data_IF_349483738540
#
_entry.id   IF_349483738540
#
_cell.length_a   1.000
_cell.length_b   1.000
_cell.length_c   1.000
_cell.angle_alpha   90.00
_cell.angle_beta   90.00
_cell.angle_gamma   90.00
#
_symmetry.space_group_name_H-M   'P 1'
#
loop_
_entity.id
_entity.type
_entity.pdbx_description
1 polymer ?
#
# COMPACT_ATOMS: atom_id res chain seq x y z
N UNK A 1 -0.33 -24.24 -8.50
CA UNK A 1 -1.11 -22.31 -7.87
C UNK A 1 -2.39 -22.88 -8.84
N UNK A 2 -3.58 -22.61 -8.62
CA UNK A 2 -5.01 -22.22 -8.70
C UNK A 2 -5.10 -20.83 -9.92
N UNK A 3 -5.56 -20.90 -10.83
CA UNK A 3 -6.26 -19.18 -11.26
C UNK A 3 -7.50 -19.30 -11.85
N UNK A 4 -7.79 -18.32 -10.96
CA UNK A 4 -9.61 -18.22 -11.00
C UNK A 4 -10.31 -16.98 -12.08
N UNK A 5 -10.93 -17.21 -13.11
CA UNK A 5 -11.34 -15.90 -14.24
C UNK A 5 -12.03 -15.00 -13.65
N UNK A 6 -12.09 -13.97 -13.50
CA UNK A 6 -13.25 -12.86 -12.85
C UNK A 6 -12.81 -11.92 -14.27
N UNK A 7 -14.53 -11.75 -14.68
CA UNK A 7 -15.13 -11.40 -15.10
C UNK A 7 -15.65 -9.48 -15.04
N UNK A 8 -14.96 -8.56 -15.29
CA UNK A 8 -15.35 -7.45 -14.66
C UNK A 8 -15.95 -6.35 -15.84
N UNK A 9 -17.03 -5.55 -15.45
CA UNK A 9 -17.52 -5.08 -16.24
C UNK A 9 -17.20 -3.48 -15.45
N UNK A 10 -16.04 -2.47 -17.01
CA UNK A 10 -15.45 -1.62 -16.89
C UNK A 10 -16.05 -0.84 -18.31
N UNK A 11 -16.03 0.34 -17.74
CA UNK A 11 -16.09 1.43 -18.85
C UNK A 11 -14.93 1.39 -20.28
N UNK A 12 -15.40 1.42 -21.67
CA UNK A 12 -15.02 1.41 -23.06
C UNK A 12 -13.62 2.39 -23.09
N UNK A 13 -13.50 3.20 -22.63
CA UNK A 13 -12.29 4.12 -22.61
C UNK A 13 -11.61 3.54 -21.18
N UNK A 14 -11.37 3.06 -20.34
CA UNK A 14 -10.98 2.85 -19.76
C UNK A 14 -10.05 1.26 -20.02
N UNK A 15 -10.86 0.25 -20.30
CA UNK A 15 -10.29 -0.39 -21.26
C UNK A 15 -9.41 -0.45 -22.60
N UNK A 16 -9.61 0.45 -23.14
CA UNK A 16 -8.71 0.98 -24.51
C UNK A 16 -7.36 1.62 -23.69
N UNK A 17 -7.45 2.17 -22.84
CA UNK A 17 -6.35 2.86 -22.04
C UNK A 17 -5.35 1.99 -21.36
N UNK A 18 -5.89 0.76 -20.67
CA UNK A 18 -5.55 -0.50 -20.17
C UNK A 18 -4.49 -1.08 -21.61
N UNK A 19 -5.50 -1.36 -21.88
CA UNK A 19 -4.46 -2.06 -23.70
C UNK A 19 -3.16 -1.26 -24.14
N UNK A 20 -3.55 -0.05 -24.38
CA UNK A 20 -2.51 0.98 -24.57
C UNK A 20 -1.07 0.99 -24.02
N UNK A 21 -1.49 0.99 -22.53
CA UNK A 21 -0.44 0.70 -21.61
C UNK A 21 0.36 -0.28 -21.39
N UNK A 22 -0.29 -1.32 -21.68
CA UNK A 22 -0.26 -3.19 -21.07
C UNK A 22 0.73 -3.13 -22.11
N UNK A 23 0.75 -2.57 -23.57
CA UNK A 23 1.57 -2.82 -25.18
C UNK A 23 2.97 -1.90 -24.78
N UNK A 24 2.45 -0.46 -24.16
CA UNK A 24 3.73 0.09 -24.60
C UNK A 24 4.72 -0.50 -22.93
N UNK A 25 4.04 -1.01 -22.10
CA UNK A 25 4.91 -1.88 -20.56
C UNK A 25 5.16 -3.35 -20.71
N UNK A 26 5.02 -3.99 -22.20
CA UNK A 26 5.36 -4.90 -22.41
C UNK A 26 4.35 -6.49 -21.48
N UNK A 27 3.53 -6.02 -20.91
CA UNK A 27 2.63 -6.78 -19.57
C UNK A 27 1.53 -6.97 -20.53
N UNK A 28 0.69 -7.71 -19.39
CA UNK A 28 -1.03 -8.09 -19.54
C UNK A 28 -1.73 -7.37 -18.67
N UNK A 29 -2.66 -6.69 -19.36
CA UNK A 29 -4.61 -6.42 -18.24
C UNK A 29 -4.15 -7.16 -17.04
N UNK A 30 -4.46 -8.47 -17.00
CA UNK A 30 -4.45 -9.37 -16.11
C UNK A 30 -3.24 -9.69 -15.47
N UNK A 31 -2.37 -8.81 -15.40
CA UNK A 31 -1.20 -9.30 -14.34
C UNK A 31 -0.91 -7.58 -13.78
N UNK A 32 -1.34 -6.72 -14.68
CA UNK A 32 -1.53 -5.46 -14.24
C UNK A 32 -2.98 -5.76 -13.08
N UNK A 33 -3.86 -5.90 -12.89
CA UNK A 33 -5.03 -6.04 -12.21
C UNK A 33 -4.49 -7.03 -11.46
N UNK A 34 -4.30 -8.16 -11.47
CA UNK A 34 -3.83 -9.08 -10.08
C UNK A 34 -2.70 -8.26 -9.09
N UNK A 35 -1.93 -7.52 -9.88
CA UNK A 35 -0.75 -6.88 -8.92
C UNK A 35 -1.37 -6.04 -8.32
N UNK A 36 -2.44 -5.03 -8.49
CA UNK A 36 -2.92 -3.89 -8.08
C UNK A 36 -3.80 -4.65 -6.80
N UNK A 37 -4.49 -5.57 -7.48
CA UNK A 37 -5.48 -6.65 -6.58
C UNK A 37 -5.02 -7.16 -5.29
N UNK A 38 -3.65 -7.53 -5.48
CA UNK A 38 -2.65 -7.95 -4.27
C UNK A 38 -2.27 -7.02 -3.63
N UNK A 39 -2.60 -5.40 -3.50
CA UNK A 39 -2.02 -4.52 -2.77
C UNK A 39 -3.26 -4.19 -1.92
N UNK A 40 -4.40 -4.73 -2.24
CA UNK A 40 -5.54 -4.35 -1.76
C UNK A 40 -5.17 -4.65 -0.30
N UNK A 41 -5.21 -4.43 0.90
CA UNK A 41 -5.49 -4.23 2.54
C UNK A 41 -6.26 -5.41 3.01
N UNK A 42 -6.26 -6.74 3.09
CA UNK A 42 -7.11 -7.39 3.76
C UNK A 42 -7.56 -6.73 5.19
N UNK A 43 -8.89 -7.07 5.11
CA UNK A 43 -9.58 -6.59 6.04
C UNK A 43 -9.16 -7.40 7.77
N UNK A 44 -8.77 -8.19 7.66
CA UNK A 44 -8.25 -9.73 8.77
C UNK A 44 -6.11 -8.82 8.89
N UNK A 45 -6.16 -8.11 7.96
CA UNK A 45 -5.02 -7.24 8.45
C UNK A 45 -5.28 -6.27 9.00
N UNK A 46 -5.76 -5.59 9.87
CA UNK A 46 -6.22 -4.59 10.98
C UNK A 46 -5.30 -4.44 11.95
N UNK A 47 -3.90 -5.79 11.47
CA UNK A 47 -2.77 -5.21 11.80
C UNK A 47 -1.87 -3.48 11.31
N UNK A 48 -0.51 -3.14 11.61
CA UNK A 48 -0.16 -2.10 11.85
C UNK A 48 0.00 -1.63 10.28
N UNK A 49 -0.06 -0.52 9.54
CA UNK A 49 -0.14 -0.52 8.18
C UNK A 49 1.52 -1.04 8.02
N UNK A 50 2.45 -0.94 6.40
CA UNK A 50 3.63 -1.26 6.53
C UNK A 50 4.31 -0.10 6.88
N UNK A 51 3.79 1.20 6.90
CA UNK A 51 4.64 2.05 7.14
C UNK A 51 5.14 1.96 9.07
N UNK A 52 3.74 1.94 9.66
CA UNK A 52 3.72 1.87 11.30
C UNK A 52 4.12 0.52 11.63
N UNK A 53 4.48 -0.55 11.23
CA UNK A 53 4.98 -2.03 10.79
C UNK A 53 6.69 -1.88 11.02
N UNK A 54 7.21 -0.98 10.50
CA UNK A 54 8.32 -0.32 9.91
C UNK A 54 8.88 0.28 11.39
N UNK A 55 8.10 1.03 12.01
CA UNK A 55 8.23 2.04 13.26
C UNK A 55 8.39 1.24 14.51
N UNK A 56 7.22 0.19 13.96
CA UNK A 56 7.29 -0.76 15.69
C UNK A 56 8.77 -1.27 15.83
N UNK A 57 8.96 -1.54 17.10
CA UNK A 57 10.19 -1.71 18.11
C UNK A 57 11.38 -0.91 17.49
N UNK A 58 11.64 -0.22 16.93
CA UNK A 58 12.41 1.09 16.74
C UNK A 58 13.07 1.75 18.27
N UNK A 59 11.28 2.07 18.62
CA UNK A 59 11.63 3.02 20.03
C UNK A 59 11.81 1.63 21.22
N UNK A 60 13.10 2.40 22.02
CA UNK A 60 13.64 1.73 23.42
C UNK A 60 12.31 1.15 23.86
N UNK A 61 12.09 0.29 24.87
CA UNK A 61 10.84 0.48 25.77
C UNK A 61 10.92 1.52 27.29
N UNK A 62 11.93 2.29 27.41
CA UNK A 62 12.45 3.36 28.23
C UNK A 62 11.64 4.47 27.95
N UNK A 63 11.32 4.95 26.41
CA UNK A 63 10.85 5.79 25.98
C UNK A 63 9.25 6.23 26.34
N UNK A 64 9.27 7.44 26.81
CA UNK A 64 7.69 8.17 27.44
C UNK A 64 7.45 9.34 25.93
N UNK A 65 6.07 9.08 26.04
CA UNK A 65 5.56 10.19 25.34
C UNK A 65 5.60 11.57 25.91
N UNK A 66 6.13 11.80 27.16
CA UNK A 66 6.23 13.38 27.77
C UNK A 66 8.13 13.71 27.05
N UNK A 67 8.61 12.43 27.03
CA UNK A 67 10.61 13.39 26.60
C UNK A 67 10.30 13.03 25.24
N UNK A 68 9.53 12.68 24.53
CA UNK A 68 9.17 12.80 22.60
C UNK A 68 8.65 14.15 22.62
N UNK A 69 7.72 14.73 23.44
CA UNK A 69 6.93 15.70 23.67
C UNK A 69 8.02 16.84 23.76
N UNK A 70 8.64 16.54 24.61
CA UNK A 70 10.02 17.83 25.19
C UNK A 70 11.30 18.05 24.04
N UNK A 71 11.56 16.66 23.37
CA UNK A 71 12.39 16.62 21.82
C UNK A 71 11.60 17.50 20.77
N UNK A 72 10.48 17.28 20.39
CA UNK A 72 9.43 17.80 19.55
C UNK A 72 9.80 19.64 19.77
N UNK A 73 9.31 20.44 21.28
CA UNK A 73 9.68 21.61 22.22
C UNK A 73 10.44 21.72 21.14
N UNK A 74 12.25 21.19 21.88
CA UNK A 74 13.33 21.93 21.78
C UNK A 74 13.79 21.73 19.91
N UNK A 75 13.11 20.91 19.19
CA UNK A 75 13.62 20.39 17.56
C UNK A 75 12.96 21.59 16.92
N UNK A 76 11.61 22.02 17.16
CA UNK A 76 10.97 22.80 16.43
C UNK A 76 11.05 24.39 17.32
N UNK A 77 11.03 24.72 18.57
CA UNK A 77 11.86 25.52 19.27
C UNK A 77 10.45 26.25 19.41
N UNK A 78 9.40 25.49 19.80
CA UNK A 78 8.15 25.53 20.32
C UNK A 78 8.39 26.25 21.64
#
# INVERSE_FOLDING_TARGET
>A
MATTKLTLLIEKSTAARAKRYSKRHRTSISRLVSHMLAKLPNDEDAGLTPGVRRLVGLLPRTVSVEEHRRHLRGKYKL
#
